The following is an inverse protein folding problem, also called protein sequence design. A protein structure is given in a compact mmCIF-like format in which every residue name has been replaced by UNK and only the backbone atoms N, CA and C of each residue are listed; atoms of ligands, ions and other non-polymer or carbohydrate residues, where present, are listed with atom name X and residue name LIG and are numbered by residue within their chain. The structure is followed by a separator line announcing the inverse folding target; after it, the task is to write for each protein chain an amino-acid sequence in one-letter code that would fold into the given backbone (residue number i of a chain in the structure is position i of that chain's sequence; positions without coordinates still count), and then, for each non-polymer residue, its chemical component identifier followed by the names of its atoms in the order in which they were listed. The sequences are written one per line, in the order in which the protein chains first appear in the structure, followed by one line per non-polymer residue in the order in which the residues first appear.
data_IF_033714815821
#
_entry.id   IF_033714815821
#
_cell.length_a   1.000
_cell.length_b   1.000
_cell.length_c   1.000
_cell.angle_alpha   90.00
_cell.angle_beta   90.00
_cell.angle_gamma   90.00
#
_symmetry.space_group_name_H-M   'P 1'
#
loop_
_entity.id
_entity.type
_entity.pdbx_description
1 polymer ?
#
# COMPACT_ATOMS: atom_id res chain seq x y z
N UNK A 1 -15.72 -14.71 -12.17
CA UNK A 1 -14.59 -15.68 -11.88
C UNK A 1 -14.56 -17.33 -12.24
N UNK A 2 -15.84 -17.59 -13.01
CA UNK A 2 -15.64 -18.92 -13.58
C UNK A 2 -14.88 -18.60 -15.01
N UNK A 3 -15.44 -17.64 -15.95
CA UNK A 3 -14.65 -17.48 -16.91
C UNK A 3 -12.93 -17.20 -17.04
N UNK A 4 -12.68 -16.62 -16.48
CA UNK A 4 -11.20 -15.90 -16.05
C UNK A 4 -10.47 -17.82 -15.34
N UNK A 5 -11.16 -17.93 -14.52
CA UNK A 5 -10.71 -19.44 -14.00
C UNK A 5 -10.41 -20.73 -15.09
N UNK A 6 -11.70 -20.31 -16.65
CA UNK A 6 -11.89 -21.29 -17.73
C UNK A 6 -10.74 -20.48 -18.71
N UNK A 7 -10.30 -19.42 -18.65
CA UNK A 7 -9.51 -19.19 -19.62
C UNK A 7 -7.66 -19.39 -19.27
N UNK A 8 -7.60 -18.63 -17.95
CA UNK A 8 -6.00 -18.95 -17.10
C UNK A 8 -5.59 -20.27 -17.49
N UNK A 9 -6.61 -21.70 -17.30
CA UNK A 9 -6.37 -22.94 -17.63
C UNK A 9 -5.42 -23.12 -19.01
N UNK A 10 -5.65 -22.86 -20.08
CA UNK A 10 -5.24 -22.95 -21.17
C UNK A 10 -3.98 -22.01 -21.59
N UNK A 11 -4.18 -21.29 -20.74
CA UNK A 11 -2.60 -20.23 -20.70
C UNK A 11 -1.75 -20.44 -19.84
N UNK A 12 -1.99 -21.52 -18.82
CA UNK A 12 -0.96 -21.86 -17.99
C UNK A 12 -0.43 -23.02 -18.68
N UNK A 13 -1.09 -23.82 -19.63
CA UNK A 13 -0.84 -24.72 -20.08
C UNK A 13 -0.08 -24.34 -21.36
N UNK A 14 -0.55 -23.32 -21.99
CA UNK A 14 0.68 -22.71 -23.34
C UNK A 14 2.09 -22.12 -22.56
N UNK A 15 1.83 -21.99 -21.20
CA UNK A 15 3.21 -21.35 -20.90
C UNK A 15 4.03 -22.58 -19.98
N UNK A 16 3.68 -23.19 -19.80
CA UNK A 16 4.38 -24.52 -19.00
C UNK A 16 4.95 -25.43 -19.85
N UNK A 17 5.84 -26.14 -19.48
CA UNK A 17 6.51 -27.04 -20.54
C UNK A 17 5.42 -28.55 -20.04
N UNK A 18 4.93 -29.00 -21.47
CA UNK A 18 3.34 -29.90 -20.87
C UNK A 18 3.96 -30.97 -20.78
N UNK A 19 5.22 -31.50 -21.11
CA UNK A 19 6.14 -32.79 -20.77
C UNK A 19 6.33 -33.00 -18.95
N UNK A 20 6.09 -31.80 -18.27
CA UNK A 20 5.90 -31.17 -17.19
C UNK A 20 4.64 -31.79 -16.23
N UNK A 21 4.58 -33.40 -15.89
CA UNK A 21 3.14 -33.99 -15.39
C UNK A 21 2.98 -33.24 -13.97
N UNK A 22 3.78 -32.68 -12.96
CA UNK A 22 2.97 -32.15 -12.37
C UNK A 22 2.45 -31.13 -12.20
N UNK A 23 3.32 -29.90 -13.37
CA UNK A 23 2.04 -28.57 -13.76
C UNK A 23 1.00 -29.11 -14.27
N UNK A 24 0.84 -29.93 -14.85
CA UNK A 24 -0.13 -30.20 -15.89
C UNK A 24 -1.38 -30.91 -14.42
N UNK A 25 -1.05 -31.58 -13.67
CA UNK A 25 -1.46 -32.39 -12.75
C UNK A 25 -2.51 -31.10 -11.65
N UNK A 26 -1.30 -30.12 -11.38
CA UNK A 26 -1.70 -29.12 -10.37
C UNK A 26 -3.00 -27.96 -11.24
N UNK A 27 -2.87 -27.98 -12.45
CA UNK A 27 -3.58 -27.13 -12.95
C UNK A 27 -4.87 -27.93 -12.86
N UNK A 28 -4.84 -29.73 -13.19
CA UNK A 28 -5.96 -30.13 -13.41
C UNK A 28 -6.66 -29.91 -11.41
N UNK A 29 -6.07 -29.79 -10.61
CA UNK A 29 -6.19 -29.95 -9.46
C UNK A 29 -7.18 -28.23 -8.53
N UNK A 30 -7.04 -27.11 -9.33
CA UNK A 30 -7.31 -26.33 -9.04
C UNK A 30 -9.10 -26.27 -9.48
N UNK A 31 -9.70 -25.94 -8.55
CA UNK A 31 -11.24 -26.40 -8.82
C UNK A 31 -12.02 -24.91 -8.18
N UNK A 32 -13.29 -24.50 -8.54
CA UNK A 32 -13.68 -23.29 -7.88
C UNK A 32 -15.00 -23.49 -7.32
N UNK A 33 -14.44 -23.43 -5.70
CA UNK A 33 -15.98 -23.60 -4.80
C UNK A 33 -16.33 -22.38 -4.95
N UNK A 34 -17.25 -22.06 -5.25
CA UNK A 34 -18.61 -20.92 -5.42
C UNK A 34 -19.23 -21.06 -6.48
N UNK A 35 -19.99 -19.21 -6.86
CA UNK A 35 -20.62 -19.40 -7.86
C UNK A 35 -19.83 -18.52 -9.04
N UNK A 36 -19.96 -19.49 -10.05
CA UNK A 36 -19.17 -19.21 -11.18
C UNK A 36 -19.19 -17.88 -12.00
N UNK A 37 -20.64 -17.47 -11.79
CA UNK A 37 -20.64 -16.01 -12.47
C UNK A 37 -20.91 -15.25 -11.64
N UNK A 38 -20.10 -15.24 -10.28
CA UNK A 38 -20.11 -13.87 -9.59
C UNK A 38 -18.90 -13.09 -10.17
N UNK A 39 -19.15 -11.78 -10.25
CA UNK A 39 -18.42 -10.83 -10.58
C UNK A 39 -16.94 -10.50 -9.62
N UNK A 40 -16.07 -10.63 -9.64
CA UNK A 40 -14.81 -9.58 -8.66
C UNK A 40 -15.43 -8.04 -8.62
N UNK A 41 -15.42 -7.73 -7.23
CA UNK A 41 -15.39 -6.57 -6.71
C UNK A 41 -14.32 -5.87 -7.17
N UNK A 42 -13.62 -5.82 -8.25
CA UNK A 42 -12.49 -4.90 -8.75
C UNK A 42 -12.95 -3.63 -9.06
N UNK A 43 -11.81 -2.78 -8.88
CA UNK A 43 -12.33 -1.53 -8.78
C UNK A 43 -11.77 -1.04 -10.33
N UNK A 44 -13.46 0.11 -10.83
CA UNK A 44 -13.33 0.23 -12.16
C UNK A 44 -12.99 1.52 -12.45
N UNK A 45 -12.65 2.09 -11.77
CA UNK A 45 -11.45 3.76 -11.87
C UNK A 45 -10.02 3.33 -11.58
N UNK A 46 -9.26 3.96 -11.91
CA UNK A 46 -7.60 4.32 -12.22
C UNK A 46 -6.92 5.00 -11.37
N UNK A 47 -5.82 4.57 -10.83
CA UNK A 47 -5.09 5.93 -9.81
C UNK A 47 -4.32 6.21 -10.88
N UNK A 48 -4.07 7.48 -11.34
CA UNK A 48 -2.32 7.97 -12.36
C UNK A 48 -1.59 8.17 -10.97
N UNK A 49 -0.67 7.63 -10.59
CA UNK A 49 0.31 8.28 -9.24
C UNK A 49 2.07 8.85 -10.37
N UNK A 50 2.10 9.63 -9.41
CA UNK A 50 2.88 10.51 -9.86
C UNK A 50 4.15 10.61 -8.27
N UNK A 51 5.36 10.01 -8.76
CA UNK A 51 6.47 10.42 -7.58
C UNK A 51 7.67 10.46 -8.49
N UNK A 52 8.70 11.61 -7.00
CA UNK A 52 9.74 11.73 -7.84
C UNK A 52 10.94 11.15 -6.92
N UNK A 53 11.44 10.51 -8.33
CA UNK A 53 12.40 9.36 -7.89
C UNK A 53 14.38 9.83 -7.65
N UNK A 54 14.93 8.81 -7.37
CA UNK A 54 15.10 7.86 -6.38
C UNK A 54 14.15 7.77 -5.07
N UNK A 55 13.63 7.24 -4.60
CA UNK A 55 13.19 7.30 -3.34
C UNK A 55 15.07 6.97 -1.97
N UNK A 56 15.23 8.23 -1.48
CA UNK A 56 16.27 7.84 -0.65
C UNK A 56 15.86 7.94 0.67
N UNK A 57 16.47 6.71 1.56
CA UNK A 57 16.64 7.09 2.93
C UNK A 57 16.68 8.15 3.36
N UNK A 58 15.73 8.21 4.57
CA UNK A 58 15.61 9.67 5.39
C UNK A 58 15.12 11.01 3.87
N UNK A 59 14.77 10.83 3.21
CA UNK A 59 14.40 11.57 2.37
C UNK A 59 12.75 11.84 2.54
N UNK A 60 12.57 12.62 1.96
CA UNK A 60 10.59 13.11 1.67
C UNK A 60 10.77 13.25 0.90
N UNK A 61 9.52 12.38 0.16
CA UNK A 61 8.73 11.56 -0.67
C UNK A 61 7.57 12.40 -0.86
N UNK A 62 7.19 12.98 -1.86
CA UNK A 62 5.80 12.98 -2.32
C UNK A 62 4.89 12.34 -3.43
N UNK A 63 4.01 12.00 -3.69
CA UNK A 63 3.25 11.01 -4.07
C UNK A 63 1.63 11.73 -4.71
N UNK A 64 1.99 12.26 -5.40
CA UNK A 64 0.96 12.80 -6.29
C UNK A 64 -0.28 12.09 -7.12
N UNK A 65 -1.56 11.79 -6.61
CA UNK A 65 -2.49 10.63 -7.44
C UNK A 65 -3.44 11.57 -7.84
N UNK A 66 -4.20 10.87 -9.31
CA UNK A 66 -4.88 11.42 -9.93
C UNK A 66 -5.97 10.47 -10.41
N UNK A 67 -7.21 10.35 -9.72
CA UNK A 67 -8.31 9.30 -9.82
C UNK A 67 -9.10 9.89 -11.71
N UNK A 68 -9.24 8.60 -12.24
CA UNK A 68 -9.25 8.58 -13.73
C UNK A 68 -9.85 7.49 -14.28
N UNK A 69 -11.20 7.50 -15.19
CA UNK A 69 -11.95 6.61 -15.57
C UNK A 69 -11.06 5.67 -16.73
N UNK A 70 -11.30 5.13 -17.29
CA UNK A 70 -10.76 3.70 -18.64
C UNK A 70 -9.68 4.43 -19.62
N UNK A 71 -10.91 5.43 -20.09
CA UNK A 71 -9.66 6.54 -20.77
C UNK A 71 -8.67 7.55 -20.43
N UNK A 72 -8.74 7.83 -18.93
CA UNK A 72 -7.55 8.50 -18.28
C UNK A 72 -8.22 9.80 -18.08
N UNK A 73 -9.68 10.06 -18.06
CA UNK A 73 -9.75 11.45 -18.16
C UNK A 73 -10.04 11.82 -16.25
N UNK A 74 -10.37 12.77 -15.83
CA UNK A 74 -10.15 12.89 -14.40
C UNK A 74 -11.79 12.83 -14.43
N UNK A 75 -11.59 12.10 -13.30
CA UNK A 75 -12.68 12.02 -12.66
C UNK A 75 -13.36 13.55 -11.40
N UNK A 76 -13.35 14.40 -11.89
CA UNK A 76 -13.32 15.77 -10.84
C UNK A 76 -14.62 15.91 -9.59
N UNK A 77 -15.35 14.99 -9.58
CA UNK A 77 -16.48 14.90 -8.73
C UNK A 77 -16.06 13.77 -7.75
N UNK A 78 -15.06 13.07 -8.01
CA UNK A 78 -14.68 11.98 -6.95
C UNK A 78 -14.06 12.40 -5.55
N UNK A 79 -14.69 12.67 -4.19
CA UNK A 79 -14.36 13.20 -3.08
C UNK A 79 -14.39 12.27 -2.26
N UNK A 80 -13.29 11.56 -1.84
CA UNK A 80 -13.42 10.51 -0.86
C UNK A 80 -11.93 9.84 0.00
N UNK A 81 -11.75 8.83 0.44
CA UNK A 81 -10.19 8.96 0.64
C UNK A 81 -9.41 8.17 0.12
N UNK A 82 -7.98 7.83 0.39
CA UNK A 82 -6.94 7.08 -0.83
C UNK A 82 -6.49 6.22 0.69
N UNK A 83 -5.93 5.17 0.43
CA UNK A 83 -5.13 3.90 1.64
C UNK A 83 -4.26 3.98 0.33
N UNK A 84 -2.88 4.76 0.89
CA UNK A 84 -1.69 4.78 0.09
C UNK A 84 -0.93 3.82 0.97
N UNK A 85 0.29 2.64 0.02
CA UNK A 85 1.15 2.31 0.98
C UNK A 85 2.28 2.05 -0.32
N UNK A 86 3.55 2.44 0.59
CA UNK A 86 5.09 2.12 -0.40
C UNK A 86 5.60 1.06 0.81
N UNK A 87 6.37 0.15 -0.57
CA UNK A 87 6.78 -0.98 -0.25
C UNK A 87 8.88 -0.73 -0.31
N UNK A 88 9.85 -1.41 0.15
CA UNK A 88 10.75 -1.51 -0.14
C UNK A 88 11.06 -2.45 -0.89
N UNK A 89 12.32 -2.33 -1.61
CA UNK A 89 12.81 -3.27 -2.82
C UNK A 89 12.40 -4.82 -2.18
N UNK A 90 11.72 -5.77 -3.42
CA UNK A 90 11.66 -7.05 -3.24
C UNK A 90 12.50 -7.58 -3.30
N UNK A 91 12.54 -8.86 -2.31
CA UNK A 91 13.60 -9.54 -2.13
C UNK A 91 13.21 -11.08 -2.67
N UNK A 92 14.55 -11.57 -2.92
CA UNK A 92 14.08 -13.08 -3.77
C UNK A 92 14.21 -14.13 -2.83
N UNK A 93 13.27 -14.61 -2.51
CA UNK A 93 13.23 -16.11 -0.88
C UNK A 93 13.38 -17.35 -1.84
N UNK A 94 13.59 -17.90 -1.02
CA UNK A 94 14.09 -19.69 -1.09
C UNK A 94 13.20 -20.57 -0.18
N UNK A 95 12.00 -21.59 -0.97
CA UNK A 95 11.32 -21.91 0.37
C UNK A 95 10.90 -23.39 -0.40
N UNK A 96 11.56 -24.30 -0.01
CA UNK A 96 12.07 -25.92 -0.75
C UNK A 96 12.78 -25.91 -1.89
N UNK A 97 13.16 -25.46 -2.46
CA UNK A 97 14.03 -25.46 -3.42
C UNK A 97 12.72 -24.18 -4.74
N UNK A 98 11.93 -23.74 -4.42
CA UNK A 98 11.19 -22.76 -5.14
C UNK A 98 11.53 -21.61 -5.05
N UNK A 99 12.02 -20.42 -5.60
CA UNK A 99 12.31 -18.86 -5.96
C UNK A 99 11.61 -18.44 -5.57
N UNK A 100 10.74 -17.48 -5.03
CA UNK A 100 9.86 -16.43 -5.24
C UNK A 100 10.07 -15.04 -4.88
N UNK A 101 9.47 -14.36 -5.19
CA UNK A 101 9.77 -12.72 -4.49
C UNK A 101 8.83 -12.60 -3.98
N UNK A 102 9.32 -12.11 -2.62
CA UNK A 102 8.53 -11.66 -1.41
C UNK A 102 8.21 -9.94 -1.98
N UNK A 103 7.20 -9.30 -1.49
CA UNK A 103 7.28 -7.91 -1.18
C UNK A 103 8.06 -7.16 0.10
N UNK A 104 9.07 -6.07 -0.44
CA UNK A 104 9.57 -5.22 0.43
C UNK A 104 8.66 -5.20 1.61
N UNK A 105 9.82 -4.67 2.59
CA UNK A 105 8.77 -4.30 4.34
C UNK A 105 7.95 -3.24 3.70
N UNK A 106 6.97 -2.89 4.64
CA UNK A 106 6.77 -1.79 4.31
C UNK A 106 7.34 -0.52 4.97
N UNK A 107 7.68 0.46 3.96
CA UNK A 107 8.23 1.85 3.87
C UNK A 107 7.49 2.84 4.56
N UNK A 108 6.29 3.39 4.29
CA UNK A 108 4.68 3.87 4.78
C UNK A 108 3.35 3.77 4.22
N UNK A 109 2.81 3.33 5.07
CA UNK A 109 1.42 3.48 5.18
C UNK A 109 0.41 4.29 5.66
N UNK A 110 -0.64 4.98 5.05
CA UNK A 110 -1.43 6.15 4.90
C UNK A 110 -2.56 6.26 4.74
N UNK A 111 -3.61 6.97 5.34
CA UNK A 111 -4.96 6.84 4.54
C UNK A 111 -5.30 8.35 4.47
N UNK A 112 -5.70 9.23 3.41
CA UNK A 112 -5.31 10.43 3.07
C UNK A 112 -6.80 10.79 2.44
N UNK A 113 -7.41 12.04 2.40
CA UNK A 113 -8.58 12.58 1.73
C UNK A 113 -8.38 12.74 0.03
N UNK A 114 -9.04 12.71 -0.94
CA UNK A 114 -9.31 12.96 -1.92
C UNK A 114 -9.92 13.94 -2.22
N UNK A 115 -9.59 14.90 -2.73
CA UNK A 115 -10.49 15.80 -3.55
C UNK A 115 -10.94 16.45 -5.05
N UNK A 116 -12.01 16.78 -5.91
CA UNK A 116 -11.78 16.78 -6.67
C UNK A 116 -11.45 15.52 -7.96
N UNK A 117 -11.03 14.23 -6.91
CA UNK A 117 -10.28 13.55 -8.10
C UNK A 117 -8.49 13.08 -7.93
N UNK A 118 -7.74 14.31 -7.08
CA UNK A 118 -6.74 14.47 -6.67
C UNK A 118 -6.81 14.48 -5.02
N UNK A 119 -5.11 13.63 -4.87
CA UNK A 119 -4.65 14.22 -3.43
C UNK A 119 -3.14 13.63 -3.86
N UNK A 120 -2.42 13.86 -2.36
CA UNK A 120 -1.12 14.31 -2.25
C UNK A 120 -0.76 13.80 -1.03
N UNK A 121 0.17 12.91 -1.12
CA UNK A 121 0.86 12.42 -0.04
C UNK A 121 1.95 12.98 0.17
N UNK A 122 2.63 12.89 1.50
CA UNK A 122 3.85 13.04 2.12
C UNK A 122 4.80 12.11 2.98
N UNK A 123 5.59 11.86 3.04
CA UNK A 123 6.48 10.55 3.69
C UNK A 123 7.64 10.71 4.27
N UNK A 124 8.34 10.58 5.20
CA UNK A 124 9.85 10.31 5.02
C UNK A 124 9.79 9.05 4.98
N UNK A 125 11.14 8.30 3.98
CA UNK A 125 11.64 7.32 3.79
C UNK A 125 12.69 6.70 5.30
N UNK A 126 11.65 5.26 5.79
CA UNK A 126 12.60 5.28 7.12
C UNK A 126 14.60 5.12 6.52
N UNK A 127 14.94 4.94 7.76
CA UNK A 127 16.64 4.86 7.93
C UNK A 127 17.25 3.76 7.29
N UNK A 128 16.45 2.34 7.79
CA UNK A 128 16.43 1.38 7.34
C UNK A 128 15.54 0.72 5.93
N UNK A 129 16.47 0.97 4.95
CA UNK A 129 15.88 0.37 3.34
C UNK A 129 16.91 -0.67 3.05
N UNK A 130 16.07 -1.53 2.06
CA UNK A 130 17.07 -2.37 2.01
C UNK A 130 17.65 -1.45 0.31
N UNK A 131 19.43 -1.04 0.38
CA UNK A 131 19.70 -0.55 -0.85
C UNK A 131 19.90 -1.14 -1.89
N UNK A 132 19.99 -0.11 -3.25
CA UNK A 132 20.51 -1.19 -4.33
C UNK A 132 19.33 -1.56 -5.28
N UNK A 133 18.36 -1.96 -4.53
CA UNK A 133 17.10 -2.30 -5.64
C UNK A 133 16.14 -0.96 -5.98
N UNK A 134 15.68 -1.69 -7.62
CA UNK A 134 14.78 -0.99 -8.42
C UNK A 134 13.43 -1.60 -8.32
N UNK A 135 13.57 -2.14 -7.08
CA UNK A 135 11.75 -3.17 -7.42
C UNK A 135 11.05 -2.41 -6.05
N UNK A 136 11.14 -1.19 -5.54
CA UNK A 136 10.30 -0.93 -4.30
C UNK A 136 8.87 -0.42 -5.22
N UNK A 137 8.10 -0.36 -4.85
CA UNK A 137 6.63 -0.23 -5.00
C UNK A 137 5.53 0.25 -3.80
N UNK A 138 5.23 0.78 -5.04
CA UNK A 138 3.99 2.28 -3.96
C UNK A 138 2.40 1.53 -4.68
N UNK A 139 1.26 1.44 -4.30
CA UNK A 139 -0.35 1.05 -4.58
C UNK A 139 -0.82 1.88 -3.52
N UNK A 140 -2.35 2.37 -4.13
CA UNK A 140 -3.26 3.50 -3.50
C UNK A 140 -4.69 2.76 -4.40
N UNK A 141 -5.47 2.16 -3.38
CA UNK A 141 -6.45 2.32 -2.96
C UNK A 141 -7.32 3.11 -2.54
N UNK A 142 -8.58 4.03 -3.72
CA UNK A 142 -9.07 4.78 -3.08
C UNK A 142 -10.69 4.77 -3.00
N UNK A 143 -12.00 5.13 -1.98
CA UNK A 143 -13.25 4.90 -2.18
C UNK A 143 -13.85 6.18 -1.89
N UNK A 144 -14.91 6.13 -2.23
CA UNK A 144 -15.73 7.77 -1.77
C UNK A 144 -17.08 7.11 -1.56
N UNK A 145 -17.76 8.12 -0.68
CA UNK A 145 -18.81 8.19 -0.23
C UNK A 145 -20.17 7.41 -1.01
N UNK A 146 -20.57 7.03 -1.74
CA UNK A 146 -21.25 6.71 -3.14
C UNK A 146 -20.74 5.55 -3.58
N UNK A 147 -19.79 4.77 -2.89
CA UNK A 147 -19.19 3.04 -3.72
C UNK A 147 -18.35 2.90 -4.95
N UNK A 148 -17.89 4.12 -5.28
CA UNK A 148 -16.93 4.02 -6.29
C UNK A 148 -15.58 3.33 -5.60
N UNK A 149 -14.82 2.66 -6.35
CA UNK A 149 -13.72 2.19 -5.81
C UNK A 149 -12.13 2.81 -7.33
N UNK A 150 -11.26 3.18 -6.64
CA UNK A 150 -9.95 2.92 -7.49
C UNK A 150 -9.14 2.95 -7.27
N UNK A 151 -8.16 2.27 -8.65
CA UNK A 151 -6.78 1.46 -7.59
C UNK A 151 -5.36 1.66 -8.73
N UNK A 152 -4.45 2.34 -7.80
CA UNK A 152 -3.43 2.33 -9.25
C UNK A 152 -2.34 1.84 -8.51
N UNK A 153 -0.76 1.92 -8.71
CA UNK A 153 0.17 1.12 -8.56
C UNK A 153 1.60 1.67 -9.38
N UNK A 154 2.86 1.49 -8.89
CA UNK A 154 3.96 2.15 -9.86
C UNK A 154 4.89 0.90 -8.85
N UNK A 155 5.47 0.13 -9.87
CA UNK A 155 6.63 -0.96 -9.38
C UNK A 155 8.02 -0.17 -9.66
N UNK A 156 8.82 -1.15 -9.81
CA UNK A 156 10.29 -0.54 -10.28
C UNK A 156 10.83 0.72 -9.59
N UNK A 157 10.44 1.11 -8.30
CA UNK A 157 10.96 2.42 -7.93
C UNK A 157 11.95 1.87 -7.24
N UNK A 158 12.77 3.06 -8.00
CA UNK A 158 14.47 2.91 -7.51
C UNK A 158 14.57 3.31 -5.92
N UNK A 159 14.95 2.49 -5.03
CA UNK A 159 15.65 2.80 -3.77
C UNK A 159 16.83 2.82 -3.80
N UNK A 160 17.54 3.92 -3.41
CA UNK A 160 19.12 4.18 -3.30
C UNK A 160 19.61 5.27 -2.32
N UNK A 161 20.23 5.35 -2.12
CA UNK A 161 21.38 6.34 -1.30
C UNK A 161 20.65 6.97 -0.02
N UNK A 162 21.35 7.53 0.34
CA UNK A 162 20.70 8.85 1.99
C UNK A 162 20.37 9.74 1.23
N UNK A 163 19.49 10.59 1.98
CA UNK A 163 19.35 12.36 1.66
C UNK A 163 20.20 12.54 2.50
N UNK A 164 21.19 13.87 1.33
CA UNK A 164 22.26 14.49 2.06
C UNK A 164 21.29 15.57 2.84
N UNK A 165 20.63 16.32 2.57
CA UNK A 165 19.87 17.48 3.48
C UNK A 165 19.45 16.75 4.49
N UNK A 166 18.99 16.10 5.17
CA UNK A 166 18.56 15.62 6.92
C UNK A 166 18.78 16.64 7.55
N UNK A 167 18.09 17.35 8.12
CA UNK A 167 17.92 18.28 9.35
C UNK A 167 17.98 16.80 10.58
N UNK A 168 18.94 17.46 11.33
CA UNK A 168 19.09 16.22 12.83
C UNK A 168 18.21 16.41 13.42
N UNK A 169 17.34 15.15 13.24
CA UNK A 169 16.19 15.11 14.53
C UNK A 169 16.83 14.75 15.48
N UNK A 170 16.54 15.35 16.60
CA UNK A 170 17.04 15.11 18.38
C UNK A 170 15.53 15.33 19.36
N UNK A 171 14.70 15.45 18.69
CA UNK A 171 13.49 15.74 19.40
C UNK A 171 12.35 14.43 19.17
N UNK A 172 12.01 13.44 20.14
CA UNK A 172 11.19 12.52 19.71
C UNK A 172 9.60 13.15 19.70
N UNK A 173 8.55 12.38 18.82
CA UNK A 173 7.38 12.64 18.92
C UNK A 173 6.55 13.27 19.71
N UNK A 174 5.46 14.19 20.01
CA UNK A 174 4.63 14.27 20.57
C UNK A 174 3.52 13.80 20.86
N UNK A 175 3.02 12.95 21.96
CA UNK A 175 2.29 11.63 21.92
C UNK A 175 0.91 12.52 22.69
N UNK A 176 -0.07 12.66 22.73
CA UNK A 176 -1.83 12.70 23.02
C UNK A 176 -2.10 11.58 22.95
N UNK A 177 -2.61 11.62 24.13
CA UNK A 177 -3.51 10.37 24.78
C UNK A 177 -4.52 10.76 25.40
N UNK A 178 -5.94 10.89 24.75
CA UNK A 178 -7.57 10.79 25.27
C UNK A 178 -9.05 10.19 24.51
N UNK A 179 -9.36 9.94 25.73
CA UNK A 179 -10.58 9.24 25.46
C UNK A 179 -11.30 9.78 24.29
N UNK A 180 -12.26 8.72 23.91
CA UNK A 180 -13.32 9.76 22.87
C UNK A 180 -14.46 10.71 24.10
N UNK A 181 -14.79 11.20 23.72
CA UNK A 181 -15.68 12.63 24.34
C UNK A 181 -15.23 12.73 25.51
N UNK A 182 -13.77 12.86 26.29
CA UNK A 182 -13.26 12.95 27.14
C UNK A 182 -12.17 13.82 26.73
N UNK A 183 -12.11 15.17 26.23
CA UNK A 183 -11.32 15.83 25.30
C UNK A 183 -10.45 16.22 26.32
N UNK A 184 -10.68 16.64 28.22
CA UNK A 184 -10.10 17.15 29.01
C UNK A 184 -9.93 15.91 29.89
N UNK A 185 -9.51 14.78 29.87
CA UNK A 185 -9.84 13.63 30.68
C UNK A 185 -8.11 13.78 31.63
N UNK A 186 -7.88 13.49 33.10
CA UNK A 186 -7.09 14.09 34.14
C UNK A 186 -6.94 12.72 34.61
N UNK A 187 -5.62 11.83 35.07
CA UNK A 187 -5.61 10.80 35.83
C UNK A 187 -6.09 10.70 37.15
N UNK A 188 -7.19 9.65 37.15
CA UNK A 188 -8.17 9.48 37.93
C UNK A 188 -9.91 10.05 37.50
N UNK A 189 -9.94 10.59 36.42
CA UNK A 189 -11.05 10.70 35.74
C UNK A 189 -11.65 9.30 35.79
N UNK A 190 -13.13 9.33 35.45
CA UNK A 190 -13.80 8.19 35.48
C UNK A 190 -14.54 8.13 34.24
N UNK A 191 -14.11 7.17 32.95
CA UNK A 191 -14.62 7.11 31.77
C UNK A 191 -15.88 5.80 31.53
N UNK A 192 -16.56 5.57 30.29
CA UNK A 192 -17.65 4.82 29.93
C UNK A 192 -17.07 3.48 30.24
N UNK A 193 -17.47 2.31 30.37
CA UNK A 193 -17.27 0.88 30.29
C UNK A 193 -16.41 0.16 29.19
N UNK A 194 -16.77 0.88 27.95
CA UNK A 194 -15.85 0.76 26.70
C UNK A 194 -15.21 1.62 26.26
N UNK A 195 -14.17 2.54 26.67
CA UNK A 195 -13.75 3.87 26.29
C UNK A 195 -12.94 3.68 24.90
N UNK A 196 -13.48 4.21 24.05
CA UNK A 196 -12.27 4.44 22.90
C UNK A 196 -11.20 5.51 23.12
N UNK A 197 -10.25 4.41 22.72
CA UNK A 197 -9.00 5.38 23.06
C UNK A 197 -8.45 6.25 22.09
N UNK A 198 -8.53 7.31 21.81
CA UNK A 198 -7.26 7.82 20.59
C UNK A 198 -6.46 8.68 20.98
N UNK A 199 -5.38 7.89 20.42
CA UNK A 199 -3.83 8.36 20.33
C UNK A 199 -3.29 9.06 19.34
N UNK A 200 -2.78 10.22 19.48
CA UNK A 200 -2.49 11.00 18.79
C UNK A 200 -0.53 11.57 18.73
N UNK A 201 -0.15 10.96 17.51
CA UNK A 201 1.27 11.50 17.62
C UNK A 201 1.38 12.32 16.49
N UNK A 202 2.75 12.99 16.51
CA UNK A 202 3.12 14.17 16.28
C UNK A 202 4.41 14.03 16.08
N UNK A 203 5.14 13.98 14.85
CA UNK A 203 6.38 14.60 14.50
C UNK A 203 6.55 15.52 13.47
N UNK A 204 7.42 16.27 13.61
CA UNK A 204 8.03 17.68 12.32
C UNK A 204 8.98 16.56 11.39
N UNK A 205 9.53 15.51 11.51
CA UNK A 205 10.60 14.64 11.07
C UNK A 205 10.09 13.64 10.52
N UNK A 206 8.60 13.04 10.93
CA UNK A 206 8.15 12.22 10.35
C UNK A 206 8.02 11.10 11.45
N UNK A 207 6.93 9.78 11.27
CA UNK A 207 7.21 9.20 12.56
C UNK A 207 6.87 7.76 11.48
N UNK A 208 8.32 6.98 11.95
CA UNK A 208 8.61 5.57 11.56
C UNK A 208 7.08 4.52 12.12
N UNK A 209 6.54 4.00 11.19
CA UNK A 209 5.81 2.96 11.28
C UNK A 209 5.54 1.68 10.58
N UNK A 210 7.03 1.55 10.24
CA UNK A 210 7.83 -0.04 9.60
C UNK A 210 8.14 -1.03 11.23
N UNK A 211 7.24 -1.79 11.06
CA UNK A 211 6.67 -2.40 12.53
C UNK A 211 8.22 -2.96 12.90
N UNK A 212 9.10 -3.39 12.79
CA UNK A 212 10.38 -4.11 13.32
C UNK A 212 11.53 -3.64 13.95
N UNK A 213 11.44 -2.22 13.76
CA UNK A 213 12.73 -1.38 14.41
C UNK A 213 12.33 0.02 15.21
N UNK A 214 10.63 -0.38 15.55
CA UNK A 214 10.86 1.29 16.02
C UNK A 214 11.44 2.02 17.09
N UNK A 215 12.00 2.78 16.44
CA UNK A 215 12.92 3.49 17.41
C UNK A 215 12.70 4.89 17.48
#
# INVERSE_FOLDING_TARGET
VGLALMEAKPIALERLDIEDAISVRNIRRYSLFGDPFQRMALPRLRIILNIQQPMQALGLVQINGTVVDEDGKLIDDYTGNVRVRAYDSSELSLLDGVRYRQVGADLFRGIYSVNNGKFTVQFRVPKDVTYGGNNGRVSAFAWDTIGRTAFGDIEELDITGTAIDVESDTEGPTIRINFEGYETFESGDKVAGVPLLRVNIFDNSGLNITGETGH
#
